data_IF_218575666346
#
_entry.id   IF_218575666346
#
_cell.length_a   1.000
_cell.length_b   1.000
_cell.length_c   1.000
_cell.angle_alpha   90.00
_cell.angle_beta   90.00
_cell.angle_gamma   90.00
#
_symmetry.space_group_name_H-M   'P 1'
#
loop_
_entity.id
_entity.type
_entity.pdbx_description
1 polymer ?
#
# COMPACT_ATOMS: atom_id res chain seq x y z
N UNK A 1 8.37 7.54 -12.08
CA UNK A 1 7.32 7.31 -11.22
C UNK A 1 7.52 6.25 -10.22
N UNK A 2 7.23 6.41 -9.19
CA UNK A 2 7.57 5.78 -8.19
C UNK A 2 6.57 5.13 -7.86
N UNK A 3 6.56 3.61 -7.45
CA UNK A 3 5.05 2.82 -7.04
C UNK A 3 5.14 1.92 -5.60
N UNK A 4 4.64 2.89 -4.86
CA UNK A 4 4.74 2.11 -3.36
C UNK A 4 3.65 1.25 -2.90
N UNK A 5 3.71 -0.27 -2.20
CA UNK A 5 2.60 -1.17 -2.44
C UNK A 5 2.71 -1.05 -0.88
N UNK A 6 1.80 -0.77 -0.64
CA UNK A 6 1.37 -1.07 1.05
C UNK A 6 0.17 -2.22 1.60
N UNK A 7 0.41 -2.65 2.84
CA UNK A 7 -0.35 -3.66 3.32
C UNK A 7 -0.93 -2.96 4.68
N UNK A 8 -2.20 -2.79 4.70
CA UNK A 8 -2.92 -2.62 6.12
C UNK A 8 -3.22 -3.92 7.11
N UNK A 9 -2.61 -4.31 7.84
CA UNK A 9 -3.17 -6.05 8.89
C UNK A 9 -4.10 -5.21 9.66
N UNK A 10 -5.14 -6.25 9.61
CA UNK A 10 -6.05 -6.37 10.31
C UNK A 10 -5.76 -5.87 12.08
N UNK A 11 -4.74 -5.63 12.45
CA UNK A 11 -4.27 -5.45 13.92
C UNK A 11 -3.43 -4.04 13.69
N UNK A 12 -3.78 -3.70 12.65
CA UNK A 12 -3.93 -2.14 12.07
C UNK A 12 -2.06 -1.44 11.86
N UNK A 13 -1.01 -2.20 11.45
CA UNK A 13 0.22 -2.02 11.10
C UNK A 13 0.07 -2.23 9.64
N UNK A 14 0.90 -1.09 8.89
CA UNK A 14 1.24 -0.49 7.85
C UNK A 14 2.29 -1.20 7.21
N UNK A 15 2.27 -2.22 6.68
CA UNK A 15 3.87 -2.45 5.85
C UNK A 15 3.78 -2.10 4.73
N UNK A 16 5.06 -1.61 4.14
CA UNK A 16 5.39 -1.73 2.76
C UNK A 16 5.93 -3.33 2.24
N UNK A 17 5.41 -2.98 0.86
CA UNK A 17 5.58 -4.67 0.30
C UNK A 17 6.71 -3.64 -1.10
N UNK A 18 7.64 -4.98 -1.67
CA UNK A 18 8.19 -4.74 -3.33
C UNK A 18 6.85 -4.98 -4.29
N UNK A 19 6.79 -4.42 -5.19
CA UNK A 19 6.14 -4.56 -6.60
C UNK A 19 6.12 -6.10 -6.99
N UNK A 20 7.30 -6.46 -7.28
CA UNK A 20 7.17 -7.96 -7.69
C UNK A 20 7.17 -8.53 -6.80
N UNK A 21 7.05 -8.51 -5.33
CA UNK A 21 6.33 -9.29 -4.46
C UNK A 21 4.95 -9.30 -4.13
N UNK A 22 4.48 -8.16 -4.31
CA UNK A 22 2.93 -7.91 -4.36
C UNK A 22 2.27 -8.80 -5.73
N UNK A 23 3.17 -8.59 -6.88
CA UNK A 23 3.00 -9.24 -8.08
C UNK A 23 2.70 -10.43 -8.46
N UNK A 24 3.94 -11.36 -7.44
CA UNK A 24 3.79 -12.65 -6.94
C UNK A 24 2.52 -13.02 -6.43
N UNK A 25 2.35 -12.43 -5.08
CA UNK A 25 0.99 -13.02 -4.38
C UNK A 25 -0.10 -12.86 -5.22
N UNK A 26 -0.27 -11.90 -6.14
CA UNK A 26 -1.52 -11.48 -6.41
C UNK A 26 -1.56 -12.52 -8.20
N UNK A 27 -0.44 -13.01 -8.08
CA UNK A 27 -0.52 -14.06 -9.06
C UNK A 27 -0.72 -15.62 -8.76
N UNK A 28 -0.84 -15.77 -7.78
CA UNK A 28 -1.04 -17.00 -6.83
C UNK A 28 0.49 -18.18 -6.73
N UNK A 29 1.75 -17.32 -7.20
CA UNK A 29 2.70 -17.33 -7.10
C UNK A 29 3.56 -17.56 -6.00
N UNK A 30 3.20 -17.10 -5.34
CA UNK A 30 3.65 -17.34 -3.52
C UNK A 30 2.77 -16.84 -2.46
N UNK A 31 2.17 -17.33 -1.50
CA UNK A 31 1.79 -17.58 -0.32
C UNK A 31 2.22 -16.54 0.68
N UNK A 32 1.31 -15.68 1.26
CA UNK A 32 1.62 -14.79 2.51
C UNK A 32 1.58 -15.64 3.49
N UNK A 33 1.54 -16.68 4.75
CA UNK A 33 1.23 -17.62 5.63
C UNK A 33 1.09 -16.66 6.68
N UNK A 34 1.86 -15.90 7.09
CA UNK A 34 1.21 -14.64 8.12
C UNK A 34 0.14 -13.49 7.82
N UNK A 35 -0.81 -14.20 6.61
CA UNK A 35 -1.91 -12.95 6.53
C UNK A 35 -3.54 -14.32 6.04
N UNK A 36 -2.79 -15.80 6.25
CA UNK A 36 -3.93 -16.74 5.99
C UNK A 36 -5.04 -16.37 6.87
N UNK A 37 -5.99 -16.79 6.35
CA UNK A 37 -7.48 -16.61 6.63
C UNK A 37 -7.45 -15.31 7.00
N UNK A 38 -7.15 -14.06 6.58
CA UNK A 38 -7.11 -12.79 6.70
C UNK A 38 -7.77 -12.10 5.54
N UNK A 39 -8.01 -11.20 5.73
CA UNK A 39 -8.51 -9.61 4.92
C UNK A 39 -7.79 -8.27 5.12
N UNK A 40 -7.05 -8.30 4.24
CA UNK A 40 -5.91 -7.24 4.13
C UNK A 40 -6.66 -6.08 3.86
N UNK A 41 -6.13 -4.88 4.47
CA UNK A 41 -6.18 -3.58 3.19
C UNK A 41 -5.04 -3.20 2.25
N UNK A 42 -5.44 -3.16 0.97
CA UNK A 42 -4.27 -2.73 0.37
C UNK A 42 -4.06 -1.26 0.07
N UNK A 43 -3.12 -1.09 -0.04
CA UNK A 43 -3.05 0.87 -0.72
C UNK A 43 -1.54 1.01 -1.59
N UNK A 44 -2.01 1.21 -2.80
CA UNK A 44 -1.02 1.69 -4.22
C UNK A 44 -0.75 3.08 -3.51
N UNK A 45 0.38 3.36 -4.07
CA UNK A 45 0.75 4.83 -3.99
C UNK A 45 1.37 5.05 -5.08
N UNK A 46 1.38 6.22 -5.94
CA UNK A 46 2.38 6.39 -7.07
C UNK A 46 2.42 8.58 -6.81
N UNK A 47 4.06 8.04 -6.84
CA UNK A 47 4.35 9.56 -6.90
C UNK A 47 5.00 9.72 -7.82
N UNK A 48 4.74 10.63 -8.66
CA UNK A 48 5.59 11.44 -9.87
C UNK A 48 7.14 11.72 -9.46
N UNK A 49 8.62 11.06 -9.72
CA UNK A 49 9.63 11.75 -9.35
C UNK A 49 10.25 12.96 -9.98
N UNK A 50 9.05 13.65 -11.34
CA UNK A 50 9.68 15.00 -11.53
C UNK A 50 8.44 15.55 -11.29
N UNK A 51 8.42 17.06 -9.96
CA UNK A 51 7.75 17.45 -10.28
C UNK A 51 7.04 18.28 -11.25
N UNK A 52 6.38 18.36 -11.66
CA UNK A 52 5.25 19.38 -12.90
C UNK A 52 5.20 20.52 -12.73
N UNK A 53 6.73 21.37 -12.21
CA UNK A 53 6.21 22.67 -11.76
C UNK A 53 6.71 22.62 -10.48
N UNK A 54 5.68 23.56 -9.24
CA UNK A 54 6.01 23.33 -8.29
C UNK A 54 5.00 22.51 -7.46
N UNK A 55 4.47 21.27 -8.02
CA UNK A 55 3.53 20.39 -7.83
C UNK A 55 3.70 18.97 -7.76
N UNK A 56 3.78 18.28 -6.87
CA UNK A 56 3.69 17.20 -6.64
C UNK A 56 2.79 16.37 -6.97
N UNK A 57 2.30 15.60 -7.43
CA UNK A 57 1.28 14.76 -7.93
C UNK A 57 1.58 13.33 -7.03
N UNK A 58 0.60 12.54 -6.76
CA UNK A 58 0.35 11.64 -5.80
C UNK A 58 -0.99 11.13 -6.09
N UNK A 59 -1.02 9.84 -6.83
CA UNK A 59 -2.49 8.93 -6.72
C UNK A 59 -2.18 7.72 -6.09
N UNK A 60 -3.64 7.54 -5.46
CA UNK A 60 -3.71 6.31 -4.54
C UNK A 60 -4.95 5.45 -5.44
N UNK A 61 -4.76 4.15 -5.00
CA UNK A 61 -5.91 3.12 -5.12
C UNK A 61 -5.98 2.22 -4.29
N UNK A 62 -7.03 2.17 -3.31
CA UNK A 62 -7.06 0.66 -2.09
C UNK A 62 -7.62 -0.19 -2.57
N UNK A 63 -7.64 -1.29 -2.02
CA UNK A 63 -8.18 -2.71 -2.81
C UNK A 63 -8.62 -3.30 -1.31
N UNK A 64 -9.27 -3.90 -1.36
CA UNK A 64 -9.44 -5.00 0.08
C UNK A 64 -9.00 -6.65 -0.81
N UNK A 65 -8.44 -7.15 0.05
CA UNK A 65 -7.19 -8.33 -0.71
C UNK A 65 -7.89 -9.58 0.46
N UNK A 66 -8.26 -10.74 -0.23
CA UNK A 66 -8.74 -11.94 0.56
C UNK A 66 -7.69 -13.04 0.48
N UNK A 67 -7.39 -13.57 1.76
CA UNK A 67 -6.31 -14.49 1.77
C UNK A 67 -7.03 -15.96 1.86
N UNK A 68 -6.48 -17.12 1.59
CA UNK A 68 -7.17 -18.18 1.84
C UNK A 68 -6.42 -18.99 3.35
N UNK A 69 -6.87 -20.12 3.77
CA UNK A 69 -6.00 -20.64 4.96
C UNK A 69 -4.95 -21.14 4.34
N UNK A 70 -4.38 -21.27 3.80
CA UNK A 70 -2.50 -20.87 3.45
C UNK A 70 -2.16 -19.70 3.44
N UNK A 71 -2.73 -19.02 3.33
CA UNK A 71 -2.43 -17.22 2.81
C UNK A 71 -2.02 -17.04 1.24
N UNK A 72 -2.97 -17.89 0.46
CA UNK A 72 -3.01 -17.55 -1.05
C UNK A 72 -3.92 -16.26 -1.43
N UNK A 73 -3.92 -15.44 -2.24
CA UNK A 73 -4.59 -14.67 -2.59
C UNK A 73 -6.11 -15.78 -3.54
N UNK A 74 -7.09 -15.07 -2.79
CA UNK A 74 -8.36 -15.76 -3.26
C UNK A 74 -9.10 -14.49 -3.85
N UNK A 75 -9.07 -13.44 -3.53
CA UNK A 75 -9.95 -12.28 -4.28
C UNK A 75 -9.63 -10.99 -4.17
N UNK A 76 -9.97 -9.58 -4.29
CA UNK A 76 -9.99 -8.70 -4.56
C UNK A 76 -11.11 -7.56 -4.79
N UNK A 77 -12.02 -6.90 -3.74
CA UNK A 77 -13.08 -6.30 -3.73
C UNK A 77 -12.46 -5.11 -3.80
N UNK A 78 -13.60 -3.90 -4.02
CA UNK A 78 -13.26 -2.99 -3.84
C UNK A 78 -14.08 -2.21 -2.66
N UNK A 79 -13.02 -1.17 -1.53
CA UNK A 79 -13.72 -0.67 -0.37
C UNK A 79 -14.58 -0.25 -0.66
N UNK A 80 -15.61 -0.20 0.49
CA UNK A 80 -16.14 0.54 0.41
C UNK A 80 -16.19 1.95 0.81
N UNK A 81 -17.06 3.22 0.52
CA UNK A 81 -17.16 4.37 0.35
C UNK A 81 -16.90 4.98 1.81
N UNK A 82 -17.36 3.69 2.63
CA UNK A 82 -17.85 4.35 3.95
C UNK A 82 -16.77 3.28 5.08
N UNK A 83 -15.75 2.98 4.24
CA UNK A 83 -14.41 2.03 5.15
C UNK A 83 -13.86 2.87 5.54
N UNK A 84 -13.79 3.32 7.07
CA UNK A 84 -12.45 4.33 7.88
C UNK A 84 -11.84 3.88 7.61
N UNK A 85 -11.31 2.29 7.72
CA UNK A 85 -9.84 2.04 8.00
C UNK A 85 -8.94 2.12 6.41
N UNK A 86 -9.75 2.24 5.43
CA UNK A 86 -9.43 2.06 4.21
C UNK A 86 -8.80 4.04 3.97
N UNK A 87 -9.89 4.72 4.58
CA UNK A 87 -9.46 6.41 3.94
C UNK A 87 -8.27 6.66 5.28
N UNK A 88 -8.07 5.70 6.14
CA UNK A 88 -7.03 5.65 6.89
C UNK A 88 -5.47 5.40 6.47
N UNK A 89 -5.80 4.29 5.86
CA UNK A 89 -4.33 3.84 4.97
C UNK A 89 -4.34 4.68 3.62
N UNK A 90 -5.09 4.92 3.10
CA UNK A 90 -4.61 5.86 2.36
C UNK A 90 -4.02 7.15 2.63
N UNK A 91 -4.13 7.96 3.61
CA UNK A 91 -4.03 8.98 4.80
C UNK A 91 -2.04 9.05 4.82
N UNK A 92 -2.49 8.12 5.45
CA UNK A 92 -1.19 7.03 6.08
C UNK A 92 -0.12 7.16 5.43
N UNK A 93 -0.55 5.81 3.78
CA UNK A 93 0.43 5.95 3.25
C UNK A 93 0.97 6.68 2.35
N UNK A 94 -0.34 7.80 2.05
CA UNK A 94 0.23 9.21 1.03
C UNK A 94 1.06 9.62 1.67
N UNK A 95 1.15 10.31 3.59
CA UNK A 95 2.03 10.59 3.92
C UNK A 95 3.61 9.96 4.31
N UNK A 96 3.68 8.24 4.46
CA UNK A 96 4.44 7.78 4.53
C UNK A 96 5.59 7.51 2.96
N UNK A 97 4.69 7.56 2.10
CA UNK A 97 5.08 7.40 0.88
C UNK A 97 6.20 9.40 0.52
N UNK A 98 5.50 10.12 0.83
CA UNK A 98 5.97 11.42 0.65
C UNK A 98 7.38 11.92 1.80
N UNK A 99 6.96 11.12 2.86
CA UNK A 99 8.18 11.40 4.37
C UNK A 99 9.24 10.34 3.54
N UNK A 100 9.32 9.31 2.71
CA UNK A 100 10.97 8.79 2.38
C UNK A 100 10.92 9.25 1.26
N UNK A 101 10.03 9.96 0.54
CA UNK A 101 10.50 10.51 -0.87
C UNK A 101 11.69 12.03 -0.83
N UNK A 102 10.73 12.77 0.39
CA UNK A 102 11.40 14.07 0.24
C UNK A 102 12.20 14.41 2.23
N UNK A 103 12.47 13.50 2.47
CA UNK A 103 13.41 13.05 3.64
C UNK A 103 14.89 14.71 3.03
N UNK A 104 14.56 15.73 3.28
CA UNK A 104 15.77 16.84 3.14
C UNK A 104 16.14 16.21 4.48
N UNK A 105 17.68 16.15 3.86
CA UNK A 105 18.56 15.97 5.01
C UNK A 105 18.36 17.52 5.85
N UNK A 106 17.77 17.24 7.33
CA UNK A 106 17.96 18.66 8.18
C UNK A 106 19.67 18.69 8.28
N UNK A 107 20.38 19.47 7.67
CA UNK A 107 21.52 19.81 7.65
C UNK A 107 21.55 21.07 8.39
N UNK A 108 21.72 20.54 10.08
CA UNK A 108 22.30 21.58 10.88
C UNK A 108 23.40 22.55 10.16
N UNK A 109 22.80 23.78 9.73
CA UNK A 109 23.96 24.81 9.94
C UNK A 109 23.91 25.44 11.17
#
# INVERSE_FOLDING_TARGET
MSIKHYLLTTEGEIREYDAERAARVAAGDSALPEFAGAEIHYVQVWVDDEPKGNELHVRTAGAIVHFDQQGHFEEASTPESSDNRMRFAHDTCIQLALHKEFQEPYTLH
#
